data_IF_606066590417
#
_entry.id   IF_606066590417
#
_cell.length_a   1.000
_cell.length_b   1.000
_cell.length_c   1.000
_cell.angle_alpha   90.00
_cell.angle_beta   90.00
_cell.angle_gamma   90.00
#
_symmetry.space_group_name_H-M   'P 1'
#
loop_
_entity.id
_entity.type
_entity.pdbx_description
1 polymer ?
#
# COMPACT_ATOMS: atom_id res chain seq x y z
N UNK A 1 -7.97 14.81 -35.73
CA UNK A 1 -9.05 14.76 -34.74
C UNK A 1 -7.74 14.31 -33.86
N UNK A 2 -7.59 14.95 -32.51
CA UNK A 2 -6.85 15.18 -31.63
C UNK A 2 -5.53 13.82 -31.42
N UNK A 3 -4.49 13.78 -31.71
CA UNK A 3 -3.84 12.75 -31.28
C UNK A 3 -3.75 12.59 -29.46
N UNK A 4 -4.10 11.33 -28.70
CA UNK A 4 -4.14 11.33 -27.65
C UNK A 4 -2.50 10.92 -27.02
N UNK A 5 -1.50 12.05 -27.47
CA UNK A 5 -0.22 11.22 -27.05
C UNK A 5 0.29 11.37 -25.85
N UNK A 6 -0.86 11.21 -24.63
CA UNK A 6 -0.32 11.83 -23.10
C UNK A 6 -0.67 10.07 -22.78
N UNK A 7 0.62 9.47 -22.53
CA UNK A 7 1.51 8.30 -21.59
C UNK A 7 0.74 9.16 -20.46
N UNK A 8 -0.21 8.39 -20.02
CA UNK A 8 -0.97 8.48 -18.75
C UNK A 8 0.19 8.26 -17.39
N UNK A 9 -0.17 8.90 -16.48
CA UNK A 9 0.97 8.17 -14.99
C UNK A 9 -0.39 7.11 -14.34
N UNK A 10 0.38 5.91 -15.19
CA UNK A 10 0.19 4.54 -14.25
C UNK A 10 0.07 4.44 -13.19
N UNK A 11 -0.13 4.97 -11.83
CA UNK A 11 0.07 4.48 -10.40
C UNK A 11 0.72 3.57 -9.90
N UNK A 12 2.02 3.09 -9.55
CA UNK A 12 2.65 2.05 -9.18
C UNK A 12 1.53 1.37 -8.31
N UNK A 13 1.30 0.53 -8.14
CA UNK A 13 0.19 -0.80 -7.84
C UNK A 13 -0.17 -0.52 -6.39
N UNK A 14 -0.89 0.27 -5.73
CA UNK A 14 -1.32 1.04 -4.46
C UNK A 14 -1.04 -0.16 -3.22
N UNK A 15 -1.34 -1.46 -3.88
CA UNK A 15 -0.90 -2.40 -2.87
C UNK A 15 0.35 -2.88 -2.69
N UNK A 16 1.38 -2.14 -3.19
CA UNK A 16 2.55 -2.15 -2.93
C UNK A 16 3.07 -1.31 -2.44
N UNK A 17 2.57 -0.27 -1.97
CA UNK A 17 2.96 1.09 -1.26
C UNK A 17 2.13 1.10 0.14
N UNK A 18 0.93 -0.34 0.56
CA UNK A 18 0.41 -0.14 1.55
C UNK A 18 0.31 -1.44 2.45
N UNK A 19 0.96 -1.68 3.60
CA UNK A 19 0.66 -2.88 4.24
C UNK A 19 -0.87 -3.16 5.15
N UNK A 20 -1.83 -3.81 4.58
CA UNK A 20 -2.69 -4.68 5.36
C UNK A 20 -2.39 -5.54 6.65
N UNK A 21 -2.76 -4.98 7.85
CA UNK A 21 -2.79 -5.80 9.08
C UNK A 21 -3.96 -7.14 9.08
N UNK A 22 -2.99 -7.93 9.42
CA UNK A 22 -4.38 -8.92 9.29
C UNK A 22 -4.83 -9.30 10.63
N UNK A 23 -4.94 -8.68 11.22
CA UNK A 23 -5.66 -8.72 12.60
C UNK A 23 -7.04 -8.06 12.46
N UNK A 24 -6.95 -6.56 12.47
CA UNK A 24 -8.26 -5.76 12.06
C UNK A 24 -7.92 -4.73 10.78
N UNK A 25 -7.83 -5.49 9.70
CA UNK A 25 -7.20 -5.54 8.14
C UNK A 25 -7.76 -3.65 7.91
N UNK A 26 -6.48 -3.00 8.94
CA UNK A 26 -6.27 -1.33 9.18
C UNK A 26 -5.11 -1.59 7.77
N UNK A 27 -5.18 -0.18 7.46
CA UNK A 27 -4.09 -0.31 6.37
C UNK A 27 -2.67 0.59 7.01
N UNK A 28 -1.64 0.04 7.08
CA UNK A 28 -0.48 0.84 7.34
C UNK A 28 1.04 0.88 6.84
N UNK A 29 1.71 1.99 6.86
CA UNK A 29 2.65 1.75 5.98
C UNK A 29 3.87 0.04 6.33
N UNK A 30 4.45 -0.02 4.75
CA UNK A 30 4.59 -1.04 5.22
C UNK A 30 6.30 -1.40 5.91
N UNK A 31 6.62 0.00 5.98
CA UNK A 31 7.36 0.13 6.58
C UNK A 31 7.73 -0.40 8.66
N UNK A 32 6.08 -0.03 8.71
CA UNK A 32 5.44 -0.25 10.25
C UNK A 32 5.84 -1.93 10.74
N UNK A 33 6.75 -2.53 11.56
CA UNK A 33 6.65 -3.39 11.98
C UNK A 33 5.81 -3.48 13.14
N UNK A 34 4.75 -2.75 13.60
CA UNK A 34 3.32 -2.87 14.43
C UNK A 34 2.28 -2.28 13.87
N UNK A 35 1.11 -2.64 13.66
CA UNK A 35 -0.57 -1.79 12.89
C UNK A 35 -0.01 -0.65 14.05
N UNK A 36 -0.45 0.85 13.92
CA UNK A 36 -0.99 1.20 14.35
C UNK A 36 -2.37 1.72 15.24
N UNK A 37 -3.21 1.10 14.55
CA UNK A 37 -4.66 0.30 15.04
C UNK A 37 -4.71 -0.16 16.05
N UNK A 38 -4.23 -1.66 16.11
CA UNK A 38 -4.69 -2.29 16.91
C UNK A 38 -2.91 -3.13 17.62
N UNK A 39 -1.81 -2.77 17.50
CA UNK A 39 -0.74 -2.87 18.19
C UNK A 39 -0.36 -3.96 17.65
N UNK A 40 -0.21 -5.08 16.49
CA UNK A 40 -0.55 -6.39 16.04
C UNK A 40 0.72 -6.38 15.48
N UNK A 41 1.25 -7.09 15.61
CA UNK A 41 2.89 -7.35 14.70
C UNK A 41 2.18 -7.68 13.27
N UNK A 42 3.40 -6.59 12.46
CA UNK A 42 3.49 -6.51 11.51
C UNK A 42 4.28 -7.40 10.33
N UNK A 43 3.45 -8.68 9.10
CA UNK A 43 4.31 -8.61 8.48
C UNK A 43 5.65 -8.34 7.77
N UNK A 44 6.92 -8.39 8.06
CA UNK A 44 7.81 -8.01 7.55
C UNK A 44 8.02 -8.26 6.53
N UNK A 45 7.52 -7.64 4.94
CA UNK A 45 8.17 -8.34 4.11
C UNK A 45 9.85 -8.74 4.03
N UNK A 46 10.22 -9.73 3.76
CA UNK A 46 11.37 -10.19 3.61
C UNK A 46 11.62 -9.78 2.12
#
# INVERSE_FOLDING_TARGET
MCSNDKGGFVPPDANKLVARCPACKAFNSPKNIKCKKCGADMPKKS
#
